data_IF_421086104773
#
_entry.id   IF_421086104773
#
_cell.length_a   1.000
_cell.length_b   1.000
_cell.length_c   1.000
_cell.angle_alpha   90.00
_cell.angle_beta   90.00
_cell.angle_gamma   90.00
#
_symmetry.space_group_name_H-M   'P 1'
#
loop_
_entity.id
_entity.type
_entity.pdbx_description
1 polymer ?
#
# COMPACT_ATOMS: atom_id res chain seq x y z
N UNK A 1 -5.21 -24.92 6.17
CA UNK A 1 -4.41 -23.77 5.01
C UNK A 1 -5.51 -23.86 3.51
N UNK A 2 -5.88 -25.12 3.20
CA UNK A 2 -6.78 -25.30 2.46
C UNK A 2 -8.29 -23.41 2.68
N UNK A 3 -8.39 -23.24 3.57
CA UNK A 3 -9.69 -22.05 3.59
C UNK A 3 -9.39 -21.09 3.29
N UNK A 4 -7.69 -20.59 3.52
CA UNK A 4 -7.41 -19.08 3.24
C UNK A 4 -6.99 -19.11 1.71
N UNK A 5 -6.61 -20.13 1.32
CA UNK A 5 -6.10 -19.99 -0.34
C UNK A 5 -6.91 -20.00 -1.45
N UNK A 6 -8.56 -21.47 -0.74
CA UNK A 6 -9.53 -21.15 -1.32
C UNK A 6 -10.18 -19.46 -1.53
N UNK A 7 -10.23 -19.12 -0.12
CA UNK A 7 -10.65 -17.54 -0.13
C UNK A 7 -10.26 -16.70 -1.05
N UNK A 8 -8.98 -16.88 -1.16
CA UNK A 8 -7.71 -15.66 -1.91
C UNK A 8 -8.19 -16.24 -3.40
N UNK A 9 -8.34 -17.37 -3.58
CA UNK A 9 -8.60 -17.86 -5.67
C UNK A 9 -9.71 -17.57 -5.77
N UNK A 10 -10.79 -17.50 -4.69
CA UNK A 10 -12.44 -17.62 -5.14
C UNK A 10 -13.04 -16.12 -4.76
N UNK A 11 -11.54 -15.14 -5.08
CA UNK A 11 -12.03 -13.43 -4.78
C UNK A 11 -12.52 -13.10 -3.70
N UNK A 12 -12.38 -13.97 -2.16
CA UNK A 12 -12.91 -13.88 -1.18
C UNK A 12 -12.53 -11.93 -0.53
N UNK A 13 -11.29 -11.78 -1.07
CA UNK A 13 -10.71 -10.70 -0.86
C UNK A 13 -11.76 -8.86 -1.26
N UNK A 14 -11.56 -9.65 -3.22
CA UNK A 14 -12.85 -8.59 -3.74
C UNK A 14 -14.17 -8.63 -3.14
N UNK A 15 -14.58 -9.47 -2.78
CA UNK A 15 -15.94 -9.39 -2.09
C UNK A 15 -16.39 -8.42 -0.55
N UNK A 16 -15.04 -8.59 0.05
CA UNK A 16 -14.54 -7.90 1.18
C UNK A 16 -14.74 -5.95 0.65
N UNK A 17 -13.97 -6.30 -0.33
CA UNK A 17 -14.04 -4.60 -0.88
C UNK A 17 -15.16 -3.96 -1.63
N UNK A 18 -15.92 -4.96 -1.69
CA UNK A 18 -17.43 -4.42 -2.43
C UNK A 18 -18.43 -4.01 -1.47
N UNK A 19 -17.96 -4.96 0.08
CA UNK A 19 -18.24 -4.55 0.94
C UNK A 19 -18.17 -2.87 1.53
N UNK A 20 -16.77 -3.23 1.59
CA UNK A 20 -15.98 -1.23 1.98
C UNK A 20 -16.66 -0.32 1.10
N UNK A 21 -16.57 -0.69 -0.12
CA UNK A 21 -17.27 0.36 -1.23
C UNK A 21 -18.48 0.79 -1.25
N UNK A 22 -19.26 0.07 -0.76
CA UNK A 22 -20.82 -0.18 0.18
C UNK A 22 -21.10 1.28 1.07
N UNK A 23 -20.09 0.53 1.74
CA UNK A 23 -20.26 1.88 3.30
C UNK A 23 -19.34 3.31 2.78
N UNK A 24 -18.33 3.27 1.77
CA UNK A 24 -17.88 4.56 1.58
C UNK A 24 -18.94 5.42 0.58
N UNK A 25 -18.97 4.51 -0.04
CA UNK A 25 -20.06 5.65 -0.82
C UNK A 25 -21.54 5.66 0.38
N UNK A 26 -22.28 5.14 0.91
CA UNK A 26 -22.95 6.00 2.25
C UNK A 26 -22.49 7.29 3.13
N UNK A 27 -20.95 7.23 3.16
CA UNK A 27 -20.48 8.10 3.89
C UNK A 27 -20.36 9.46 2.72
N UNK A 28 -19.61 9.02 1.75
CA UNK A 28 -19.88 10.15 0.58
C UNK A 28 -21.11 10.83 0.24
N UNK A 29 -21.88 9.68 0.12
CA UNK A 29 -23.71 10.30 0.23
C UNK A 29 -24.31 11.01 1.33
N UNK A 30 -23.46 11.25 2.62
CA UNK A 30 -23.45 12.04 3.66
C UNK A 30 -22.79 13.48 3.78
N UNK A 31 -21.50 13.62 2.52
CA UNK A 31 -21.01 14.64 2.40
C UNK A 31 -19.55 14.46 3.33
N UNK A 32 -19.52 13.42 3.69
CA UNK A 32 -18.36 13.02 4.88
C UNK A 32 -17.27 12.02 3.95
N UNK A 33 -16.24 12.45 4.13
CA UNK A 33 -14.87 11.88 3.42
C UNK A 33 -14.32 9.90 4.69
N UNK A 34 -14.53 9.08 3.67
CA UNK A 34 -14.47 7.47 4.80
C UNK A 34 -12.61 7.70 4.86
N UNK A 35 -12.21 7.44 5.86
CA UNK A 35 -11.59 6.97 7.15
C UNK A 35 -11.76 5.45 7.56
N UNK A 36 -11.23 4.43 6.79
CA UNK A 36 -10.94 3.27 6.77
C UNK A 36 -9.48 2.46 8.04
N UNK A 37 -9.55 2.04 8.64
CA UNK A 37 -9.15 1.24 9.99
C UNK A 37 -9.34 -0.56 9.69
N UNK A 38 -8.35 -1.05 8.76
CA UNK A 38 -8.04 -2.22 8.61
C UNK A 38 -6.87 -2.87 8.63
N UNK A 39 -7.57 -4.08 8.41
CA UNK A 39 -6.56 -5.42 8.38
C UNK A 39 -5.78 -5.89 7.52
N UNK A 40 -6.46 -5.83 6.18
CA UNK A 40 -5.78 -6.51 4.95
C UNK A 40 -5.82 -5.28 3.91
N UNK A 41 -4.77 -4.61 3.28
CA UNK A 41 -4.76 -3.63 2.57
C UNK A 41 -5.11 -3.86 1.33
N UNK A 42 -5.67 -4.85 0.90
CA UNK A 42 -6.81 -4.69 -0.27
C UNK A 42 -8.14 -4.53 -0.22
N UNK A 43 -8.90 -4.29 0.83
CA UNK A 43 -9.57 -3.69 1.42
C UNK A 43 -9.62 -2.36 0.91
N UNK A 44 -8.73 -1.42 0.53
CA UNK A 44 -8.29 -0.05 0.20
C UNK A 44 -9.20 -0.13 -1.08
N UNK A 45 -9.33 -0.89 -1.78
CA UNK A 45 -9.84 -0.75 -3.35
C UNK A 45 -11.09 -0.44 -3.45
N UNK A 46 -11.89 -1.17 -2.19
CA UNK A 46 -12.94 -0.80 -2.01
C UNK A 46 -13.39 0.71 -2.06
N UNK A 47 -12.88 1.68 -1.39
CA UNK A 47 -12.76 3.08 -1.08
C UNK A 47 -12.55 4.13 -1.95
N UNK A 48 -11.29 3.28 -3.10
CA UNK A 48 -10.89 3.63 -4.30
C UNK A 48 -11.81 3.65 -4.85
N UNK A 49 -12.64 2.72 -5.63
CA UNK A 49 -13.57 2.59 -6.10
C UNK A 49 -14.89 3.74 -6.19
N UNK A 50 -15.20 3.62 -4.61
CA UNK A 50 -16.29 4.54 -4.21
C UNK A 50 -16.08 5.81 -4.47
N UNK A 51 -14.57 6.26 -4.14
CA UNK A 51 -13.98 7.76 -4.65
C UNK A 51 -13.83 8.07 -6.27
N UNK A 52 -13.67 6.91 -6.85
CA UNK A 52 -13.17 7.14 -8.44
C UNK A 52 -14.53 6.84 -9.05
N UNK A 53 -15.88 6.47 -8.65
CA UNK A 53 -17.17 6.74 -9.47
C UNK A 53 -17.23 8.24 -8.82
N UNK A 54 -17.54 8.66 -8.02
CA UNK A 54 -17.89 9.59 -7.06
C UNK A 54 -17.07 11.06 -7.88
N UNK A 55 -15.58 11.23 -8.04
CA UNK A 55 -14.79 12.71 -8.26
C UNK A 55 -13.99 12.04 -9.65
N UNK A 56 -14.38 10.96 -10.54
CA UNK A 56 -13.69 10.24 -11.63
C UNK A 56 -12.30 9.61 -11.54
N UNK A 57 -11.53 9.00 -12.05
CA UNK A 57 -10.09 8.75 -11.54
C UNK A 57 -9.06 9.23 -12.25
N UNK A 58 -9.29 10.25 -13.25
CA UNK A 58 -8.46 11.06 -13.93
C UNK A 58 -8.16 12.20 -12.59
N UNK A 59 -9.30 12.62 -11.49
CA UNK A 59 -9.16 13.77 -11.01
C UNK A 59 -8.63 13.15 -9.31
N UNK A 60 -8.45 11.86 -9.05
CA UNK A 60 -8.36 11.19 -7.88
C UNK A 60 -6.90 10.78 -7.78
N UNK A 61 -5.77 11.60 -6.96
CA UNK A 61 -4.60 11.56 -6.67
C UNK A 61 -4.38 10.35 -5.50
N UNK A 62 -3.46 8.88 -5.68
CA UNK A 62 -3.26 8.23 -4.71
C UNK A 62 -1.95 8.17 -4.38
N UNK A 63 -2.04 8.00 -2.96
CA UNK A 63 -0.56 8.20 -2.26
C UNK A 63 -0.51 7.04 -1.68
N UNK A 64 0.23 6.15 -1.58
CA UNK A 64 0.50 4.33 -0.99
C UNK A 64 1.89 4.85 0.20
N UNK A 65 1.40 4.93 1.32
CA UNK A 65 2.83 4.77 2.04
C UNK A 65 3.12 3.30 2.55
N UNK A 66 4.05 2.08 1.75
CA UNK A 66 3.54 0.58 1.97
C UNK A 66 4.77 0.30 1.83
N UNK A 67 5.51 -0.96 2.35
CA UNK A 67 6.91 -1.68 2.46
C UNK A 67 6.72 -2.48 0.75
N UNK A 68 5.85 -2.79 0.25
CA UNK A 68 4.75 -3.42 -1.00
C UNK A 68 4.84 -2.93 -2.03
N UNK A 69 4.63 -3.47 -2.84
CA UNK A 69 4.39 -2.32 -4.10
C UNK A 69 2.49 -2.66 -4.78
N UNK A 70 1.77 -3.84 -4.42
CA UNK A 70 0.62 -4.50 -4.13
C UNK A 70 -0.08 -4.41 -5.74
N UNK A 71 0.95 -4.26 -6.73
CA UNK A 71 0.53 -4.41 -8.18
C UNK A 71 0.68 -5.59 -8.99
N UNK A 72 1.71 -7.03 -7.77
CA UNK A 72 2.04 -7.51 -8.35
C UNK A 72 1.10 -8.60 -9.14
N UNK A 73 0.91 -9.49 -10.20
CA UNK A 73 0.48 -10.60 -10.47
C UNK A 73 0.29 -12.01 -9.79
N UNK A 74 -0.35 -12.70 -9.66
CA UNK A 74 -0.15 -13.81 -8.96
C UNK A 74 0.57 -14.89 -10.02
N UNK A 75 0.56 -14.97 -10.95
CA UNK A 75 1.23 -15.85 -11.72
C UNK A 75 2.85 -15.45 -11.76
N UNK A 76 3.00 -14.36 -12.04
CA UNK A 76 4.45 -13.64 -11.51
C UNK A 76 5.36 -14.08 -10.60
N UNK A 77 4.15 -13.68 -9.05
CA UNK A 77 4.87 -14.72 -8.05
C UNK A 77 5.06 -15.76 -7.83
N UNK A 78 3.93 -16.80 -8.59
CA UNK A 78 4.37 -18.11 -8.36
C UNK A 78 5.63 -18.57 -9.12
N UNK A 79 6.08 -18.07 -10.40
CA UNK A 79 7.31 -18.17 -11.21
C UNK A 79 8.75 -18.00 -9.98
N UNK A 80 8.55 -16.57 -9.31
CA UNK A 80 9.16 -16.47 -8.25
C UNK A 80 9.83 -17.17 -7.12
N UNK A 81 8.67 -18.13 -6.57
CA UNK A 81 8.50 -18.93 -5.36
C UNK A 81 9.30 -19.96 -6.28
N UNK A 82 8.66 -20.57 -7.35
CA UNK A 82 9.18 -21.77 -7.98
C UNK A 82 10.45 -21.61 -8.33
N UNK A 83 11.49 -20.17 -9.05
CA UNK A 83 13.09 -19.75 -8.72
C UNK A 83 13.50 -20.15 -7.00
N UNK A 84 12.78 -19.71 -6.56
CA UNK A 84 13.49 -19.71 -5.23
C UNK A 84 13.64 -21.15 -4.16
N UNK A 85 12.61 -21.84 -4.56
CA UNK A 85 12.78 -23.34 -4.04
C UNK A 85 13.83 -24.16 -4.94
N UNK A 86 14.12 -23.39 -6.23
CA UNK A 86 14.89 -24.43 -6.79
C UNK A 86 16.06 -23.91 -6.64
N UNK A 87 16.54 -22.66 -6.09
CA UNK A 87 17.27 -22.21 -5.90
C UNK A 87 17.75 -23.20 -4.33
N UNK A 88 17.24 -23.28 -3.37
CA UNK A 88 16.92 -24.19 -2.24
C UNK A 88 17.20 -25.79 -2.86
N UNK A 89 17.13 -26.24 -3.80
CA UNK A 89 17.47 -27.54 -4.29
C UNK A 89 15.99 -28.63 -4.37
N UNK A 90 15.20 -27.36 -4.37
CA UNK A 90 13.58 -27.82 -4.32
C UNK A 90 12.99 -27.84 -5.72
N UNK A 91 12.90 -28.94 -6.37
CA UNK A 91 11.75 -28.78 -8.10
C UNK A 91 10.97 -29.00 -7.35
N UNK A 92 9.87 -28.25 -7.20
CA UNK A 92 8.53 -27.76 -6.88
C UNK A 92 7.46 -27.02 -7.85
N UNK A 93 7.09 -27.87 -9.28
CA UNK A 93 6.06 -27.06 -9.93
C UNK A 93 5.16 -26.59 -8.99
N UNK A 94 4.32 -25.35 -8.78
CA UNK A 94 3.32 -24.93 -7.69
C UNK A 94 2.11 -25.25 -8.86
N UNK A 95 0.99 -25.58 -8.34
CA UNK A 95 -0.84 -25.55 -9.30
C UNK A 95 -0.46 -24.05 -9.70
N UNK A 96 -1.41 -24.37 -10.43
CA UNK A 96 -1.83 -22.91 -11.34
C UNK A 96 -2.84 -21.55 -10.34
N UNK A 97 -2.89 -20.94 -9.86
CA UNK A 97 -3.55 -20.07 -9.57
C UNK A 97 -4.30 -18.94 -10.49
N UNK A 98 -5.43 -18.54 -9.53
CA UNK A 98 -6.06 -17.54 -10.61
C UNK A 98 -5.58 -16.41 -10.74
N UNK A 99 -5.29 -15.37 -11.61
CA UNK A 99 -5.32 -13.99 -11.45
C UNK A 99 -6.10 -13.35 -10.34
N UNK A 100 -5.99 -13.40 -8.81
CA UNK A 100 -7.33 -12.85 -8.18
C UNK A 100 -6.91 -11.91 -7.54
N UNK A 101 -7.91 -11.00 -7.06
CA UNK A 101 -7.63 -9.79 -6.78
C UNK A 101 -6.82 -10.24 -4.75
N UNK A 102 -5.79 -9.67 -4.53
CA UNK A 102 -5.66 -9.64 -3.01
C UNK A 102 -4.68 -9.03 -2.85
N UNK A 103 -4.00 -8.72 -1.60
CA UNK A 103 -3.12 -7.69 -0.64
C UNK A 103 -1.92 -7.78 -1.94
N UNK A 104 -1.74 -8.86 -2.55
CA UNK A 104 0.12 -8.44 -3.46
C UNK A 104 -0.46 -7.86 -4.92
N UNK A 105 -1.88 -7.84 -5.43
CA UNK A 105 -2.50 -7.70 -6.68
C UNK A 105 -3.25 -6.37 -7.13
N UNK A 106 -3.84 -6.11 -5.85
CA UNK A 106 -5.25 -4.84 -5.42
C UNK A 106 -5.22 -4.01 -6.14
N UNK A 107 -4.03 -2.99 -6.59
CA UNK A 107 -3.53 -2.39 -7.05
C UNK A 107 -3.38 -2.39 -8.59
N UNK A 108 -2.88 -3.36 -8.91
CA UNK A 108 -3.05 -3.61 -10.39
C UNK A 108 -4.39 -4.01 -10.79
N UNK A 109 -5.26 -4.60 -10.22
CA UNK A 109 -6.73 -5.09 -10.61
C UNK A 109 -7.65 -3.49 -10.93
N UNK A 110 -7.22 -2.45 -9.81
CA UNK A 110 -7.52 -1.14 -9.62
C UNK A 110 -7.14 -0.47 -11.14
N UNK A 111 -5.58 -0.09 -11.49
CA UNK A 111 -5.47 0.13 -13.03
C UNK A 111 -6.09 -0.65 -13.91
N UNK A 112 -5.86 -1.74 -14.10
CA UNK A 112 -6.48 -2.33 -15.25
C UNK A 112 -7.78 -1.91 -15.62
N UNK A 113 -8.92 -1.95 -14.51
CA UNK A 113 -10.20 -1.87 -14.51
C UNK A 113 -10.74 -0.45 -14.64
N UNK A 114 -9.65 1.06 -14.54
CA UNK A 114 -9.76 1.70 -14.66
C UNK A 114 -10.30 2.57 -13.64
N UNK A 115 -10.09 2.29 -12.31
CA UNK A 115 -10.51 3.12 -11.46
C UNK A 115 -9.41 4.07 -10.54
N UNK A 116 -8.50 4.03 -10.91
CA UNK A 116 -6.99 4.60 -10.65
C UNK A 116 -5.98 4.72 -12.27
N UNK A 117 -5.88 5.96 -12.20
CA UNK A 117 -4.95 5.92 -13.94
C UNK A 117 -3.14 5.73 -13.02
N UNK A 118 -2.46 5.40 -13.82
CA UNK A 118 -1.05 5.09 -13.59
C UNK A 118 -0.40 6.20 -13.00
N UNK A 119 -0.81 7.62 -13.92
CA UNK A 119 -0.21 8.56 -13.53
C UNK A 119 -0.03 9.64 -12.19
N UNK A 120 -1.28 9.08 -11.46
CA UNK A 120 -2.30 9.55 -10.30
C UNK A 120 -1.83 8.85 -9.08
N UNK A 121 -1.31 7.19 -9.26
CA UNK A 121 -0.47 6.45 -8.18
C UNK A 121 0.63 6.74 -8.10
N UNK A 122 1.13 7.08 -6.72
CA UNK A 122 2.46 7.27 -6.16
C UNK A 122 2.33 6.16 -4.75
N UNK A 123 3.44 5.31 -5.36
CA UNK A 123 3.59 4.04 -3.74
C UNK A 123 5.03 4.99 -3.05
N UNK A 124 5.12 4.39 -2.06
CA UNK A 124 6.73 5.51 -1.36
C UNK A 124 7.03 4.40 0.06
N UNK A 125 8.61 4.22 0.53
CA UNK A 125 8.66 2.95 1.29
C UNK A 125 8.87 1.90 0.88
N UNK A 126 8.64 1.45 -0.04
CA UNK A 126 8.70 0.03 -1.20
C UNK A 126 10.46 -0.51 -0.66
N UNK A 127 10.59 -1.85 -0.63
CA UNK A 127 11.42 -2.57 -0.42
C UNK A 127 11.48 -3.61 -1.55
N UNK A 128 10.45 -4.31 -1.48
CA UNK A 128 10.34 -5.54 -2.43
C UNK A 128 10.15 -5.52 -4.23
N UNK A 129 10.83 -3.71 -4.40
CA UNK A 129 10.92 -3.50 -5.86
C UNK A 129 12.25 -4.19 -6.30
N UNK A 130 12.50 -4.68 -7.40
CA UNK A 130 13.57 -5.66 -7.76
C UNK A 130 14.92 -5.04 -8.09
N UNK A 131 15.77 -5.28 -7.82
CA UNK A 131 17.24 -4.43 -7.56
C UNK A 131 17.50 -4.80 -9.36
N UNK A 132 18.14 -3.80 -9.69
CA UNK A 132 18.66 -3.68 -10.74
C UNK A 132 19.73 -4.75 -11.70
N UNK A 133 20.37 -5.29 -10.31
CA UNK A 133 21.20 -6.60 -11.52
C UNK A 133 20.20 -7.42 -11.81
N UNK A 134 18.81 -7.38 -11.60
CA UNK A 134 17.98 -8.57 -12.30
C UNK A 134 17.88 -8.25 -13.73
N UNK A 135 18.24 -6.65 -14.33
CA UNK A 135 18.10 -6.25 -15.41
C UNK A 135 18.33 -7.53 -16.50
N UNK A 136 19.78 -7.99 -16.41
CA UNK A 136 20.89 -8.71 -17.40
C UNK A 136 20.21 -10.33 -16.89
N UNK A 137 19.67 -10.46 -15.99
CA UNK A 137 19.66 -11.72 -15.59
C UNK A 137 19.62 -12.54 -16.38
N UNK A 138 19.84 -14.17 -16.48
CA UNK A 138 20.00 -15.04 -17.72
C UNK A 138 18.41 -16.01 -17.23
N UNK A 139 17.88 -15.81 -15.80
CA UNK A 139 16.95 -17.05 -15.59
C UNK A 139 15.87 -15.83 -16.60
N UNK A 140 15.10 -16.33 -17.49
CA UNK A 140 14.12 -15.77 -17.86
C UNK A 140 12.65 -14.82 -16.59
N UNK A 141 12.08 -15.86 -15.44
CA UNK A 141 11.55 -15.57 -14.79
C UNK A 141 11.94 -13.86 -13.91
N UNK A 142 13.34 -14.34 -13.69
CA UNK A 142 13.43 -12.97 -12.74
C UNK A 142 13.79 -11.71 -13.93
N UNK A 143 13.96 -12.05 -14.99
CA UNK A 143 13.82 -10.76 -16.17
C UNK A 143 12.37 -10.32 -16.32
N UNK A 144 11.60 -11.19 -16.71
CA UNK A 144 10.06 -11.04 -16.14
C UNK A 144 9.65 -10.31 -15.22
N UNK A 145 9.67 -10.39 -14.20
CA UNK A 145 9.81 -9.68 -13.16
C UNK A 145 10.38 -8.23 -13.16
N UNK A 146 11.31 -7.87 -13.28
CA UNK A 146 11.90 -6.69 -13.62
C UNK A 146 11.31 -6.12 -14.45
N UNK A 147 11.16 -6.60 -16.06
CA UNK A 147 10.08 -5.88 -16.75
C UNK A 147 8.88 -5.67 -16.92
N UNK A 148 8.11 -6.30 -16.00
CA UNK A 148 6.68 -5.64 -15.26
C UNK A 148 6.98 -4.55 -14.19
N UNK A 149 8.09 -4.72 -13.11
CA UNK A 149 8.28 -3.29 -12.98
C UNK A 149 8.40 -2.36 -13.70
N UNK A 150 9.37 -2.49 -14.80
CA UNK A 150 9.63 -1.20 -15.36
C UNK A 150 8.53 -0.63 -16.16
N UNK A 151 7.91 -1.73 -16.78
CA UNK A 151 6.41 -1.65 -17.37
C UNK A 151 5.24 -0.27 -16.66
N UNK A 152 5.63 -0.50 -15.38
CA UNK A 152 4.40 -0.14 -14.51
C UNK A 152 4.36 1.33 -14.46
N UNK A 153 6.34 1.57 -14.50
CA UNK A 153 6.89 2.89 -14.18
C UNK A 153 6.92 3.53 -15.18
N UNK A 154 7.13 3.05 -16.89
CA UNK A 154 6.24 3.18 -17.98
C UNK A 154 5.57 3.76 -18.18
N UNK A 155 4.60 3.21 -18.19
CA UNK A 155 3.17 3.46 -17.87
C UNK A 155 2.78 4.73 -16.52
N UNK A 156 3.21 5.32 -15.99
CA UNK A 156 3.65 6.49 -15.12
C UNK A 156 3.59 6.62 -13.50
N UNK A 157 3.45 4.78 -13.45
CA UNK A 157 3.36 4.48 -11.56
C UNK A 157 4.46 5.38 -11.10
N UNK A 158 4.24 6.12 -10.04
CA UNK A 158 5.74 6.70 -9.08
C UNK A 158 5.97 6.00 -8.30
N UNK A 159 7.23 4.97 -8.08
CA UNK A 159 7.52 4.41 -7.02
C UNK A 159 8.51 4.93 -6.57
N UNK A 160 8.91 5.03 -5.01
CA UNK A 160 9.88 5.62 -4.26
C UNK A 160 9.79 4.66 -3.25
N UNK A 161 11.65 4.15 -3.64
CA UNK A 161 12.19 3.01 -2.59
C UNK A 161 12.27 3.57 -1.06
N UNK A 162 12.40 2.92 -0.56
CA UNK A 162 12.52 2.75 1.06
C UNK A 162 13.90 3.72 1.12
N UNK A 163 14.65 3.57 0.86
CA UNK A 163 16.03 4.31 0.93
C UNK A 163 16.11 5.43 0.39
N UNK A 164 15.07 6.15 -0.22
CA UNK A 164 15.01 7.47 -0.78
C UNK A 164 13.71 8.48 -0.24
N UNK A 165 12.60 7.54 0.61
CA UNK A 165 12.12 7.82 1.45
C UNK A 165 12.61 8.46 2.79
N UNK A 166 12.33 9.86 2.78
CA UNK A 166 11.26 10.74 2.47
C UNK A 166 11.36 11.54 1.46
N UNK A 167 12.91 11.92 1.16
CA UNK A 167 12.99 12.96 0.21
C UNK A 167 12.57 12.67 -1.35
N UNK A 168 12.40 11.61 -1.76
CA UNK A 168 11.79 11.15 -2.82
C UNK A 168 10.37 11.42 -3.20
N UNK A 169 9.33 11.41 -2.06
CA UNK A 169 8.35 11.40 -2.19
C UNK A 169 7.68 12.45 -1.61
N UNK A 170 8.78 13.76 -0.90
CA UNK A 170 8.57 15.36 -1.31
C UNK A 170 8.82 15.71 -2.56
N UNK A 171 9.39 15.05 -3.36
CA UNK A 171 9.90 15.83 -4.61
C UNK A 171 8.79 15.19 -5.93
N UNK A 172 8.23 13.60 -5.55
CA UNK A 172 7.07 13.19 -6.77
C UNK A 172 5.69 13.51 -6.26
N UNK A 173 5.80 13.59 -5.17
CA UNK A 173 4.21 14.27 -4.56
C UNK A 173 3.62 15.92 -5.46
N UNK A 174 4.95 16.77 -5.75
CA UNK A 174 4.15 18.26 -6.81
C UNK A 174 4.03 17.62 -7.71
N UNK A 175 4.44 16.54 -8.59
CA UNK A 175 4.10 15.85 -9.62
C UNK A 175 3.24 15.42 -10.23
N UNK A 176 2.37 14.99 -8.75
CA UNK A 176 0.91 14.16 -9.02
C UNK A 176 -0.10 14.59 -9.03
N UNK A 177 -0.74 14.63 -10.55
CA UNK A 177 -2.23 15.01 -10.90
C UNK A 177 -2.98 14.88 -10.12
N UNK A 178 -4.65 15.15 -10.34
CA UNK A 178 -5.52 15.04 -9.66
C UNK A 178 -5.34 15.99 -8.61
N UNK A 179 -6.87 16.63 -7.98
CA UNK A 179 -7.34 17.60 -7.53
C UNK A 179 -7.66 17.29 -5.62
N UNK A 180 -8.51 15.95 -6.16
CA UNK A 180 -8.63 14.79 -4.68
C UNK A 180 -7.81 13.98 -4.14
N UNK A 181 -7.12 14.19 -3.39
CA UNK A 181 -6.39 13.39 -2.75
C UNK A 181 -6.66 12.12 -1.54
N UNK A 182 -6.19 11.21 -2.09
CA UNK A 182 -6.39 9.93 -0.95
C UNK A 182 -4.85 9.20 -0.25
N UNK A 183 -4.84 9.26 0.87
CA UNK A 183 -3.87 8.88 1.20
C UNK A 183 -4.12 7.28 1.84
N UNK A 184 -3.26 6.01 1.62
CA UNK A 184 -3.09 5.12 1.99
C UNK A 184 -2.42 5.05 3.06
N UNK A 185 -2.45 4.26 4.18
CA UNK A 185 -0.90 4.29 4.70
C UNK A 185 -0.86 2.89 5.26
N UNK A 186 -0.14 1.71 4.33
CA UNK A 186 0.45 0.50 5.10
C UNK A 186 1.22 0.34 6.16
N UNK A 187 0.95 -0.50 7.62
CA UNK A 187 1.46 -0.26 8.48
C UNK A 187 2.78 -0.62 8.30
N UNK A 188 2.90 -1.88 7.55
CA UNK A 188 4.20 -2.49 7.27
C UNK A 188 5.80 -1.73 6.82
N UNK A 189 5.16 -0.23 5.96
CA UNK A 189 6.02 0.68 5.77
C UNK A 189 6.53 0.92 7.09
N UNK A 190 6.72 0.75 8.37
CA UNK A 190 7.36 0.82 9.33
C UNK A 190 7.51 0.13 10.29
N UNK A 191 7.57 -0.98 9.51
CA UNK A 191 7.18 -2.50 10.41
C UNK A 191 8.85 -2.93 11.05
N UNK A 192 9.08 -3.65 12.08
CA UNK A 192 10.38 -3.90 12.35
C UNK A 192 10.82 -2.31 13.32
N UNK A 193 10.18 -1.11 13.09
CA UNK A 193 10.43 -0.35 12.92
C UNK A 193 9.83 0.74 13.39
N UNK A 194 9.31 2.02 13.46
CA UNK A 194 8.25 3.28 13.48
C UNK A 194 6.93 1.90 13.92
N UNK A 195 6.70 1.49 13.25
CA UNK A 195 5.06 0.83 13.10
C UNK A 195 5.51 -0.72 13.76
N UNK A 196 5.86 -1.36 14.50
CA UNK A 196 6.08 -2.79 15.12
C UNK A 196 4.45 -3.52 15.24
N UNK A 197 3.54 -3.21 15.19
CA UNK A 197 2.38 -3.63 15.93
C UNK A 197 1.57 -4.37 14.03
N UNK A 198 2.73 -5.29 13.02
CA UNK A 198 1.46 -4.93 12.11
C UNK A 198 2.10 -6.49 11.75
N UNK A 199 0.95 -6.91 10.26
CA UNK A 199 0.86 -8.35 9.78
C UNK A 199 2.42 -8.66 9.47
N UNK A 200 2.98 -8.40 8.81
CA UNK A 200 4.25 -8.52 8.15
C UNK A 200 5.69 -8.74 9.63
N UNK A 201 5.36 -8.20 10.64
CA UNK A 201 6.21 -8.62 11.72
C UNK A 201 6.27 -10.07 12.21
N UNK A 202 4.87 -10.30 11.87
CA UNK A 202 4.57 -11.83 12.29
C UNK A 202 5.45 -12.78 11.50
N UNK A 203 5.56 -12.59 10.06
CA UNK A 203 5.80 -12.89 8.67
C UNK A 203 7.61 -13.55 8.77
N UNK A 204 8.14 -11.81 9.06
CA UNK A 204 9.32 -11.70 9.15
C UNK A 204 10.35 -12.77 10.35
N UNK A 205 9.84 -12.76 10.68
CA UNK A 205 10.14 -12.73 12.41
C UNK A 205 10.87 -12.54 13.30
N UNK A 206 12.18 -13.17 14.26
CA UNK A 206 13.50 -12.21 14.52
C UNK A 206 14.45 -12.46 13.82
N UNK A 207 14.83 -12.46 12.74
CA UNK A 207 16.13 -13.23 11.95
C UNK A 207 16.22 -12.11 10.85
N UNK A 208 15.16 -11.15 10.28
CA UNK A 208 15.38 -10.31 9.24
C UNK A 208 15.51 -9.24 9.85
N UNK A 209 16.89 -8.91 9.29
CA UNK A 209 17.52 -7.36 9.13
C UNK A 209 17.27 -6.17 8.48
N UNK A 210 15.79 -6.08 7.94
CA UNK A 210 15.47 -5.26 7.24
C UNK A 210 14.06 -4.37 7.69
N UNK A 211 14.31 -3.81 8.55
CA UNK A 211 13.57 -2.62 9.22
C UNK A 211 12.84 -1.91 8.18
N UNK A 212 11.15 -1.66 7.69
CA UNK A 212 11.02 -0.26 7.69
C UNK A 212 11.07 1.07 8.12
N UNK A 213 10.44 2.32 7.61
CA UNK A 213 10.91 3.71 7.67
C UNK A 213 10.55 3.39 9.61
N UNK A 214 12.15 4.78 10.00
CA UNK A 214 12.11 5.03 10.93
C UNK A 214 11.16 6.06 11.54
N UNK A 215 10.89 6.21 12.90
CA UNK A 215 9.83 7.71 13.23
C UNK A 215 9.81 8.34 12.92
N UNK A 216 11.17 8.85 12.55
CA UNK A 216 11.27 10.27 11.86
C UNK A 216 11.52 10.43 10.30
N UNK A 217 11.44 9.15 10.02
CA UNK A 217 11.56 8.92 8.36
C UNK A 217 9.73 9.24 8.12
N UNK A 218 8.84 8.45 9.35
CA UNK A 218 7.71 8.50 9.21
C UNK A 218 7.16 9.48 9.23
N UNK A 219 7.27 10.45 10.28
CA UNK A 219 7.07 11.76 11.04
C UNK A 219 7.43 13.04 9.65
N UNK A 220 8.72 12.41 8.79
CA UNK A 220 8.63 13.64 7.70
C UNK A 220 8.21 13.45 6.52
N UNK A 221 7.40 11.46 6.27
CA UNK A 221 6.13 11.99 5.40
C UNK A 221 5.05 12.15 5.66
N UNK A 222 4.77 12.26 6.87
CA UNK A 222 3.17 12.52 7.58
C UNK A 222 3.38 14.22 7.29
N UNK A 223 4.45 14.82 7.65
CA UNK A 223 4.77 16.25 7.06
C UNK A 223 4.78 16.71 5.89
N UNK A 224 5.15 15.91 4.69
CA UNK A 224 5.24 16.51 3.27
C UNK A 224 3.84 16.01 2.90
N UNK A 225 2.79 15.11 3.37
CA UNK A 225 1.62 14.54 2.94
C UNK A 225 0.68 15.39 3.67
N UNK A 226 1.03 16.03 4.77
CA UNK A 226 -0.08 17.10 5.21
C UNK A 226 -0.10 18.24 4.57
N UNK A 227 1.08 19.03 4.77
CA UNK A 227 1.41 19.63 3.47
C UNK A 227 0.76 20.05 1.81
N UNK A 228 0.39 18.47 1.40
CA UNK A 228 -0.14 18.70 0.21
C UNK A 228 -1.92 19.19 0.18
N UNK A 229 -2.47 18.67 1.73
CA UNK A 229 -3.67 19.15 2.22
C UNK A 229 -4.19 20.97 1.64
N UNK A 230 -2.93 21.30 1.60
CA UNK A 230 -3.51 22.79 1.29
C UNK A 230 -3.30 22.98 -0.34
N UNK A 231 -3.14 22.18 -1.42
CA UNK A 231 -2.82 22.12 -2.26
C UNK A 231 -4.18 21.36 -3.35
N UNK A 232 -4.31 20.27 -2.55
CA UNK A 232 -5.52 18.97 -3.08
C UNK A 232 -6.44 18.76 -2.02
N UNK A 233 -8.02 18.48 -2.02
CA UNK A 233 -9.01 18.22 -1.16
C UNK A 233 -8.78 16.87 -0.76
N UNK A 234 -8.50 16.39 0.40
CA UNK A 234 -8.02 14.74 0.71
C UNK A 234 -9.38 14.68 1.01
N UNK A 235 -9.95 13.67 -0.07
CA UNK A 235 -10.93 12.90 0.11
C UNK A 235 -11.30 11.92 0.67
N UNK A 236 -9.93 11.15 1.07
CA UNK A 236 -10.22 9.80 2.20
C UNK A 236 -9.03 9.72 2.82
N UNK A 237 -8.65 8.38 3.73
CA UNK A 237 -7.66 8.39 4.02
C UNK A 237 -7.65 6.32 4.59
N UNK A 238 -7.18 6.19 4.39
CA UNK A 238 -6.46 4.88 5.72
C UNK A 238 -5.44 4.43 6.30
N UNK A 239 -5.52 3.36 7.35
CA UNK A 239 -4.06 2.72 8.26
C UNK A 239 -4.50 1.05 7.64
N UNK A 240 -3.84 0.59 7.37
CA UNK A 240 -3.80 -0.75 6.95
C UNK A 240 -3.14 -1.73 7.21
N UNK A 241 -3.07 -3.15 7.61
CA UNK A 241 -2.38 -4.12 7.92
C UNK A 241 -1.83 -4.45 9.13
N UNK A 242 -2.65 -3.53 10.04
CA UNK A 242 -2.50 -3.85 11.57
C UNK A 242 -3.02 -5.00 12.30
N UNK A 243 -2.25 -5.74 13.26
CA UNK A 243 -1.98 -6.51 13.78
C UNK A 243 -2.92 -6.30 15.17
N UNK A 244 -4.08 -6.55 15.15
CA UNK A 244 -5.34 -6.40 16.16
C UNK A 244 -4.84 -7.06 17.38
N UNK A 245 -4.39 -7.42 17.46
CA UNK A 245 -4.00 -8.60 18.68
C UNK A 245 -3.23 -7.87 19.65
N UNK A 246 -2.06 -7.52 18.43
CA UNK A 246 -0.92 -6.54 19.24
C UNK A 246 -1.53 -5.39 19.56
N UNK A 247 -2.28 -5.07 18.90
CA UNK A 247 -2.79 -3.48 19.72
C UNK A 247 -3.79 -3.48 20.59
N UNK A 248 -4.89 -4.74 20.68
CA UNK A 248 -5.36 -4.82 21.76
C UNK A 248 -4.87 -5.21 22.94
N UNK A 249 -3.45 -6.27 23.32
CA UNK A 249 -2.58 -6.27 23.99
C UNK A 249 -2.49 -4.64 25.01
N UNK A 250 -2.61 -4.63 26.47
CA UNK A 250 -2.05 -3.66 26.60
C UNK A 250 -0.83 -3.00 27.58
N UNK A 251 -0.23 -4.86 27.78
CA UNK A 251 1.06 -4.84 27.67
C UNK A 251 2.05 -4.68 26.68
N UNK A 252 1.73 -4.59 25.38
CA UNK A 252 2.64 -4.59 23.94
C UNK A 252 2.78 -3.35 24.25
N UNK A 253 3.90 -3.45 24.32
CA UNK A 253 5.26 -2.05 23.70
C UNK A 253 5.13 -2.38 22.25
N UNK A 254 4.83 -3.13 21.31
CA UNK A 254 4.99 -2.90 20.04
C UNK A 254 3.95 -2.03 19.41
N UNK A 255 2.16 -2.30 20.50
CA UNK A 255 1.28 -1.70 20.40
C UNK A 255 1.34 -0.65 20.98
N UNK A 256 1.65 -0.22 21.48
CA UNK A 256 1.89 1.29 22.31
C UNK A 256 2.58 2.00 21.34
N UNK A 257 4.24 1.33 20.74
CA UNK A 257 5.00 2.13 19.69
C UNK A 257 3.75 2.57 18.66
N UNK A 258 2.87 1.62 18.04
CA UNK A 258 2.07 1.91 16.90
C UNK A 258 1.57 2.83 16.84
N UNK A 259 0.39 2.53 18.09
CA UNK A 259 -0.64 4.06 18.34
C UNK A 259 -0.43 5.38 18.68
N UNK A 260 1.17 5.09 19.52
CA UNK A 260 1.48 6.38 19.52
C UNK A 260 2.15 6.95 18.15
N UNK A 261 3.16 6.22 17.09
CA UNK A 261 3.48 7.23 16.09
C UNK A 261 2.09 6.90 15.03
N UNK A 262 0.99 6.30 14.66
CA UNK A 262 0.37 6.66 13.96
C UNK A 262 -0.77 7.68 14.65
N UNK A 263 -1.18 8.08 15.96
CA UNK A 263 -1.77 9.32 16.37
C UNK A 263 -0.82 10.71 16.41
N UNK A 264 0.69 10.38 16.05
CA UNK A 264 1.59 11.64 15.66
C UNK A 264 1.38 11.66 13.94
N UNK A 265 1.16 11.11 13.22
CA UNK A 265 1.24 10.91 11.62
C UNK A 265 -0.30 11.48 11.54
N UNK A 266 -0.85 10.90 12.10
CA UNK A 266 -2.72 11.73 11.96
C UNK A 266 -2.76 13.28 12.28
N UNK A 267 -1.95 13.52 13.64
CA UNK A 267 -1.91 14.97 14.60
C UNK A 267 -1.33 16.25 13.48
N UNK A 268 -0.63 15.55 12.33
CA UNK A 268 0.03 16.51 11.66
C UNK A 268 -1.33 16.89 10.18
N UNK A 269 -2.14 16.34 9.81
CA UNK A 269 -3.06 16.79 9.20
C UNK A 269 -4.46 17.67 9.39
N UNK A 270 -4.51 17.33 11.55
CA UNK A 270 -5.43 17.83 11.82
C UNK A 270 -4.98 19.32 12.42
N UNK A 271 -3.08 19.56 12.56
CA UNK A 271 -2.68 21.09 12.89
C UNK A 271 -2.77 21.67 11.56
N UNK A 272 -2.61 21.05 10.09
CA UNK A 272 -2.35 21.93 9.16
C UNK A 272 -3.65 22.40 9.23
N UNK A 273 -4.63 21.35 8.56
CA UNK A 273 -6.70 22.62 8.41
C UNK A 273 -6.58 23.31 9.29
N UNK A 274 -6.00 23.14 10.74
CA UNK A 274 -6.45 24.29 11.84
C UNK A 274 -5.92 25.67 11.33
N UNK A 275 -4.89 25.83 10.32
CA UNK A 275 -3.99 26.90 10.13
C UNK A 275 -4.46 27.55 8.91
N UNK A 276 -5.62 27.12 8.02
CA UNK A 276 -6.03 27.59 6.38
C UNK A 276 -7.34 28.01 6.65
N UNK A 277 -8.22 28.32 7.28
CA UNK A 277 -9.25 29.29 7.46
C UNK A 277 -8.29 31.24 7.46
N UNK A 278 -8.25 31.66 5.78
CA UNK A 278 -8.29 32.99 6.26
C UNK A 278 -9.36 33.85 6.38
N UNK A 279 -9.59 34.72 6.99
CA UNK A 279 -11.14 34.98 7.72
C UNK A 279 -11.23 35.88 6.82
#
# INVERSE_FOLDING_TARGET
MDSLRNFIDSSGCKAHAEEVKKKALGILNSKEHPFLIGVDHSATGGVLEALSEHYGPEDLAVIVLDYHCDFRPVSLMKKLIEYSLEKRGSHVELPPRPESYNVGSFLLHLLEDGVITHENLLIAGVRDYPPKSLKDSRDPRLKEYFQFFEEMTRLGVKVIKHAETPTGLKEAVRELPGSKLYISLDSDVGVLASLPATRLAYFLGSEVKAPGLSEEALHRCSSVLASLVKEKELVGMDVMELDIYLLSDPSSSAGATTVKNLMMFFNNFLTISSQGKPS
#
